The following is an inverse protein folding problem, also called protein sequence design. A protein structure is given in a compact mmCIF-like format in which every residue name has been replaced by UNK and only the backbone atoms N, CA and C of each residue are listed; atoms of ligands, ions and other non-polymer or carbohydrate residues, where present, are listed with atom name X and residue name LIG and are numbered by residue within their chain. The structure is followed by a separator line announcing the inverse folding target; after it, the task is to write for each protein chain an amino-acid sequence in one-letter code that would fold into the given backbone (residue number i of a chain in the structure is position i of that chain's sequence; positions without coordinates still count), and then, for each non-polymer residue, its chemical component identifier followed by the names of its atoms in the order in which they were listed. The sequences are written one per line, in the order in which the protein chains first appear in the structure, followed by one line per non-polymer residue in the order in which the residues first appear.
data_IF_718106959945
#
_entry.id   IF_718106959945
#
_cell.length_a   1.000
_cell.length_b   1.000
_cell.length_c   1.000
_cell.angle_alpha   90.00
_cell.angle_beta   90.00
_cell.angle_gamma   90.00
#
_symmetry.space_group_name_H-M   'P 1'
#
loop_
_entity.id
_entity.type
_entity.pdbx_description
1 polymer ?
#
# COMPACT_ATOMS: atom_id res chain seq x y z
N UNK A 1 14.03 13.88 -0.89
CA UNK A 1 13.00 13.23 -0.70
C UNK A 1 11.56 14.38 -0.62
N UNK A 2 10.55 13.12 -0.95
CA UNK A 2 9.48 13.88 -1.18
C UNK A 2 8.54 13.83 0.29
N UNK A 3 7.86 15.18 1.02
CA UNK A 3 7.31 14.76 1.55
C UNK A 3 6.09 13.26 1.54
N UNK A 4 4.94 13.37 2.90
CA UNK A 4 3.86 12.69 2.74
C UNK A 4 2.94 13.52 1.77
N UNK A 5 2.32 12.34 0.72
CA UNK A 5 1.68 13.21 0.27
C UNK A 5 0.14 12.84 0.52
N UNK A 6 -0.80 13.93 1.36
CA UNK A 6 -2.21 13.82 1.36
C UNK A 6 -3.21 14.18 0.54
N UNK A 7 -4.33 12.61 0.31
CA UNK A 7 -5.38 12.97 0.06
C UNK A 7 -6.70 13.30 0.77
N UNK A 8 -7.23 14.20 0.77
CA UNK A 8 -8.34 14.98 1.28
C UNK A 8 -9.46 14.36 0.67
N UNK A 9 -10.27 13.16 0.77
CA UNK A 9 -11.11 12.80 0.54
C UNK A 9 -10.95 12.48 -0.53
N UNK A 10 -10.55 12.69 -1.51
CA UNK A 10 -10.48 12.19 -2.77
C UNK A 10 -10.02 10.74 -2.95
N UNK A 11 -9.87 10.11 -4.44
CA UNK A 11 -9.62 8.64 -4.93
C UNK A 11 -8.12 9.22 -5.45
N UNK A 12 -7.03 8.54 -5.28
CA UNK A 12 -6.18 8.02 -6.02
C UNK A 12 -5.93 7.07 -6.92
N UNK A 13 -6.00 7.17 -8.50
CA UNK A 13 -5.80 6.61 -9.84
C UNK A 13 -4.41 6.62 -10.60
N UNK A 14 -3.98 5.67 -10.31
CA UNK A 14 -2.70 4.92 -10.82
C UNK A 14 -2.78 4.96 -12.68
N UNK A 15 -2.79 5.86 -13.97
CA UNK A 15 -2.74 5.41 -14.90
C UNK A 15 -1.39 5.19 -15.54
N UNK A 16 -0.28 5.75 -15.21
CA UNK A 16 0.99 5.87 -16.40
C UNK A 16 2.18 5.65 -14.84
N UNK A 17 2.90 6.09 -15.22
CA UNK A 17 4.19 5.98 -14.75
C UNK A 17 4.66 7.10 -13.21
N UNK A 18 3.82 5.89 -11.59
CA UNK A 18 4.52 7.57 -10.25
C UNK A 18 5.46 6.64 -10.47
N UNK A 19 6.73 7.82 -9.91
CA UNK A 19 7.73 8.00 -9.27
C UNK A 19 7.49 8.17 -7.73
N UNK A 20 7.78 7.84 -6.73
CA UNK A 20 7.92 8.02 -5.41
C UNK A 20 9.23 7.97 -4.51
N UNK A 21 9.65 8.43 -4.21
CA UNK A 21 10.98 7.81 -3.31
C UNK A 21 11.32 8.65 -2.01
N UNK A 22 11.10 7.96 -1.15
CA UNK A 22 11.21 7.93 0.40
C UNK A 22 9.71 9.17 0.72
N UNK A 23 8.67 8.31 0.27
CA UNK A 23 7.61 9.19 0.27
C UNK A 23 6.15 8.61 0.47
N UNK A 24 5.29 8.89 1.67
CA UNK A 24 3.78 8.10 1.82
C UNK A 24 2.70 9.03 1.33
N UNK A 25 2.26 7.94 0.34
CA UNK A 25 0.57 8.51 -0.02
C UNK A 25 -0.26 8.06 1.18
N UNK A 26 -0.92 8.98 1.91
CA UNK A 26 -1.86 9.65 2.61
C UNK A 26 -3.61 9.88 2.52
N UNK A 27 -4.08 8.83 2.57
CA UNK A 27 -5.62 8.68 1.77
C UNK A 27 -6.06 8.86 3.15
N UNK A 28 -6.69 10.31 3.78
CA UNK A 28 -7.39 11.23 4.56
C UNK A 28 -8.33 11.93 4.45
N UNK A 29 -9.23 12.55 5.52
CA UNK A 29 -9.67 13.68 5.01
C UNK A 29 -9.64 14.65 6.66
N UNK A 30 -9.45 16.02 5.91
CA UNK A 30 -9.42 17.05 7.05
C UNK A 30 -10.77 17.12 7.90
N UNK A 31 -11.74 16.83 7.71
CA UNK A 31 -13.05 16.69 8.50
C UNK A 31 -12.56 15.41 9.31
N UNK A 32 -12.41 15.58 10.50
CA UNK A 32 -12.79 14.90 12.14
C UNK A 32 -13.56 14.27 11.81
N UNK A 33 -14.92 14.22 11.84
CA UNK A 33 -15.94 13.48 11.61
C UNK A 33 -15.57 11.73 11.06
N UNK A 34 -15.93 11.11 12.24
CA UNK A 34 -15.80 9.56 12.16
C UNK A 34 -16.35 9.11 10.94
N UNK A 35 -17.62 9.51 9.88
CA UNK A 35 -18.19 9.29 8.79
C UNK A 35 -17.73 10.15 7.41
N UNK A 36 -16.60 10.61 8.04
CA UNK A 36 -16.15 11.47 6.49
C UNK A 36 -15.27 10.48 5.52
N UNK A 37 -15.64 10.93 4.51
CA UNK A 37 -15.10 10.08 2.71
C UNK A 37 -14.09 10.12 2.84
N UNK A 38 -13.11 9.09 2.87
CA UNK A 38 -12.04 8.35 2.91
C UNK A 38 -12.14 7.64 1.59
N UNK A 39 -10.90 8.08 0.53
CA UNK A 39 -10.91 7.69 -0.90
C UNK A 39 -10.51 6.43 -0.82
N UNK A 40 -10.13 5.92 -2.00
CA UNK A 40 -9.39 4.69 -2.78
C UNK A 40 -8.34 5.25 -3.20
N UNK A 41 -7.50 3.75 -3.45
CA UNK A 41 -6.26 3.74 -4.06
C UNK A 41 -6.57 2.71 -5.52
N UNK A 42 -6.69 3.19 -6.97
CA UNK A 42 -6.61 2.36 -7.89
C UNK A 42 -5.33 2.76 -8.97
N UNK A 43 -4.74 1.43 -9.45
CA UNK A 43 -3.64 1.20 -10.44
C UNK A 43 -3.93 0.28 -11.59
N UNK A 44 -4.04 1.34 -12.62
CA UNK A 44 -4.94 -0.04 -13.57
C UNK A 44 -3.55 -1.22 -14.30
N UNK A 45 -3.80 -1.95 -15.01
CA UNK A 45 -2.46 -3.00 -14.87
C UNK A 45 -1.33 -2.37 -16.16
N UNK A 46 -1.40 -1.20 -16.74
CA UNK A 46 -0.36 -0.89 -17.20
C UNK A 46 0.40 0.42 -16.71
N UNK A 47 -0.03 0.59 -15.40
CA UNK A 47 0.72 1.70 -14.47
C UNK A 47 2.07 1.10 -14.29
N UNK A 48 2.95 1.88 -14.10
CA UNK A 48 4.70 1.92 -13.36
C UNK A 48 4.74 2.32 -12.21
N UNK A 49 3.96 1.68 -10.90
CA UNK A 49 4.11 2.40 -9.35
C UNK A 49 5.37 2.18 -8.65
N UNK A 50 6.65 2.83 -9.10
CA UNK A 50 7.59 3.18 -8.16
C UNK A 50 7.77 3.79 -6.95
N UNK A 51 7.13 3.15 -5.73
CA UNK A 51 7.10 3.53 -4.61
C UNK A 51 7.78 3.53 -3.65
N UNK A 52 8.56 4.00 -3.11
CA UNK A 52 9.69 3.34 -2.14
C UNK A 52 9.19 4.81 -1.06
N UNK A 53 8.80 3.66 0.68
CA UNK A 53 8.58 4.54 2.06
C UNK A 53 9.86 4.99 2.28
N UNK A 54 9.84 5.80 2.70
CA UNK A 54 10.57 6.61 3.69
C UNK A 54 11.12 5.98 5.24
N UNK A 55 12.42 5.73 5.40
CA UNK A 55 13.19 5.12 6.08
C UNK A 55 13.53 5.78 7.66
N UNK A 56 13.04 7.10 7.78
CA UNK A 56 12.69 8.16 9.20
C UNK A 56 11.51 8.46 8.96
N UNK A 57 11.06 9.21 10.07
CA UNK A 57 10.00 10.29 10.72
C UNK A 57 8.53 8.97 10.77
N UNK A 58 8.02 10.11 10.95
CA UNK A 58 6.41 9.73 11.27
C UNK A 58 5.95 8.39 10.50
N UNK A 59 6.56 8.26 9.22
CA UNK A 59 6.10 7.71 7.94
C UNK A 59 6.71 6.62 7.56
N UNK A 60 7.76 6.32 8.50
CA UNK A 60 8.97 5.15 8.28
C UNK A 60 8.02 4.28 8.08
N UNK A 61 8.72 3.42 6.62
CA UNK A 61 8.32 2.06 6.08
C UNK A 61 6.90 1.77 5.77
N UNK A 62 5.90 3.06 5.53
CA UNK A 62 4.93 3.48 5.50
C UNK A 62 4.99 3.58 3.27
N UNK A 63 3.92 2.66 3.00
CA UNK A 63 3.83 3.93 1.11
C UNK A 63 2.68 4.35 1.04
N UNK A 64 2.13 3.09 1.59
CA UNK A 64 0.44 4.20 1.26
C UNK A 64 -0.37 3.67 2.88
N UNK A 65 -0.99 4.47 2.84
CA UNK A 65 -1.60 4.81 4.33
C UNK A 65 -3.04 5.05 3.38
N UNK A 66 -3.71 4.47 3.92
CA UNK A 66 -5.40 4.90 4.61
C UNK A 66 -6.16 4.59 5.69
N UNK A 67 -6.80 5.91 5.97
CA UNK A 67 -6.95 6.25 7.29
C UNK A 67 -8.22 5.06 7.66
N UNK A 68 -7.72 4.79 8.72
CA UNK A 68 -8.98 3.69 9.55
C UNK A 68 -10.39 3.68 9.08
N UNK A 69 -11.07 5.16 9.31
CA UNK A 69 -12.08 5.89 9.13
C UNK A 69 -12.46 5.23 7.81
N UNK A 70 -11.98 4.80 6.80
CA UNK A 70 -12.05 4.40 5.57
C UNK A 70 -13.40 3.05 5.65
N UNK A 71 -14.87 3.35 4.28
CA UNK A 71 -16.04 2.48 5.05
C UNK A 71 -15.51 0.80 4.47
N UNK A 72 -15.64 -0.20 4.51
CA UNK A 72 -14.90 -1.17 4.39
C UNK A 72 -15.94 -1.79 2.46
N UNK A 73 -15.66 -1.88 1.25
CA UNK A 73 -15.90 -1.72 0.34
C UNK A 73 -14.98 -3.46 -0.68
N UNK A 74 -15.55 -3.83 -1.37
CA UNK A 74 -15.21 -4.90 -1.63
C UNK A 74 -14.81 -4.15 -3.13
N UNK A 75 -13.29 -4.46 -3.58
CA UNK A 75 -12.37 -4.84 -4.71
C UNK A 75 -12.11 -2.64 -4.92
N UNK A 76 -12.57 -1.92 -4.21
CA UNK A 76 -12.16 -0.85 -4.45
C UNK A 76 -10.84 -0.01 -3.94
N UNK A 77 -10.29 -0.70 -3.25
CA UNK A 77 -8.86 -0.58 -3.75
C UNK A 77 -8.08 -1.68 -4.33
N UNK A 78 -7.65 -1.14 -5.30
CA UNK A 78 -6.96 -1.88 -6.39
C UNK A 78 -5.49 -1.53 -6.81
N UNK A 79 -4.33 -2.30 -6.36
CA UNK A 79 -3.18 -1.89 -6.78
C UNK A 79 -2.73 -2.90 -8.14
N UNK A 80 -3.16 -2.82 -9.29
CA UNK A 80 -2.48 -4.05 -9.98
C UNK A 80 -1.01 -3.28 -10.39
N UNK A 81 0.30 -3.75 -10.32
CA UNK A 81 1.27 -3.66 -10.76
C UNK A 81 1.49 -4.21 -12.37
N UNK A 82 2.26 -3.52 -13.15
CA UNK A 82 2.59 -4.22 -14.33
C UNK A 82 4.09 -4.80 -13.84
N UNK A 83 4.56 -5.51 -14.88
CA UNK A 83 5.91 -6.58 -14.21
C UNK A 83 7.14 -4.98 -14.11
N UNK A 84 7.06 -4.07 -14.25
CA UNK A 84 7.85 -2.74 -13.92
C UNK A 84 7.89 -2.24 -12.45
N UNK A 85 6.59 -2.49 -11.98
CA UNK A 85 5.73 -1.72 -10.85
C UNK A 85 6.40 -2.28 -9.55
N UNK A 86 7.24 -1.45 -8.85
CA UNK A 86 7.92 -2.44 -7.46
C UNK A 86 6.77 -1.07 -6.47
N UNK A 87 6.45 -1.40 -5.17
CA UNK A 87 6.04 -0.63 -4.28
C UNK A 87 6.74 -1.43 -2.80
N UNK A 88 7.81 -0.53 -2.74
CA UNK A 88 8.45 -1.02 -1.19
C UNK A 88 8.39 0.11 -0.25
N UNK A 89 7.58 -1.11 1.43
CA UNK A 89 6.92 -0.27 2.58
C UNK A 89 5.56 -1.47 2.80
N UNK A 90 4.90 -0.12 3.97
CA UNK A 90 3.73 -1.09 3.80
C UNK A 90 2.96 -0.45 3.12
N UNK A 91 1.61 -1.24 2.72
CA UNK A 91 0.64 -0.77 2.42
C UNK A 91 -0.71 -1.18 3.42
N UNK A 92 -1.02 -0.29 4.03
CA UNK A 92 -2.12 -0.22 5.13
C UNK A 92 -3.40 0.25 4.49
N UNK A 93 -4.16 -0.76 4.76
CA UNK A 93 -6.11 -0.85 4.67
C UNK A 93 -6.66 -1.17 5.99
N UNK A 94 -6.22 -0.84 6.98
CA UNK A 94 -6.80 -1.66 8.22
C UNK A 94 -8.33 -2.14 8.40
N UNK A 95 -8.86 -1.25 8.10
CA UNK A 95 -10.77 -1.38 7.70
C UNK A 95 -11.44 -1.85 5.96
N UNK A 96 -10.21 -1.97 4.89
CA UNK A 96 -11.01 -2.08 4.05
C UNK A 96 -10.59 -3.17 2.99
N UNK A 97 -10.70 -3.53 1.81
CA UNK A 97 -10.26 -4.60 1.03
C UNK A 97 -9.15 -4.11 0.22
N UNK A 98 -7.83 -5.03 0.14
CA UNK A 98 -6.99 -4.88 -0.74
C UNK A 98 -7.20 -5.47 -1.58
N UNK A 99 -7.04 -5.32 -3.10
CA UNK A 99 -6.81 -6.21 -4.51
C UNK A 99 -5.65 -5.93 -4.52
N UNK A 100 -4.70 -6.84 -5.19
CA UNK A 100 -2.91 -6.90 -5.22
C UNK A 100 -3.12 -7.55 -6.20
N UNK A 101 -2.17 -7.19 -7.34
CA UNK A 101 -2.31 -7.58 -8.30
C UNK A 101 -0.33 -7.34 -8.78
N UNK A 102 0.05 -8.57 -8.17
CA UNK A 102 1.63 -8.29 -8.19
C UNK A 102 2.08 -8.16 -9.43
N UNK A 103 3.51 -7.63 -9.78
CA UNK A 103 3.55 -7.20 -11.51
C UNK A 103 4.33 -8.83 -11.06
N UNK A 104 4.54 -9.44 -12.90
CA UNK A 104 5.09 -10.85 -12.82
C UNK A 104 6.50 -10.75 -12.94
N UNK A 105 7.38 -9.38 -12.21
CA UNK A 105 9.20 -9.29 -12.31
C UNK A 105 9.23 -10.28 -11.84
N UNK A 106 10.64 -10.66 -12.02
CA UNK A 106 11.58 -11.98 -11.13
C UNK A 106 12.10 -11.63 -9.74
N UNK A 107 11.91 -10.44 -9.20
CA UNK A 107 12.34 -9.66 -8.17
C UNK A 107 11.40 -9.80 -7.07
N UNK A 108 11.80 -10.52 -5.88
CA UNK A 108 10.84 -10.43 -4.89
C UNK A 108 10.99 -8.54 -4.11
N UNK A 109 9.84 -8.18 -3.84
CA UNK A 109 9.95 -6.54 -3.10
C UNK A 109 9.64 -6.71 -1.37
N UNK A 110 10.10 -5.74 -1.17
CA UNK A 110 9.99 -5.33 0.44
C UNK A 110 8.23 -4.73 0.71
N UNK A 111 7.96 -5.65 0.40
CA UNK A 111 6.24 -5.06 0.45
C UNK A 111 5.99 -6.17 2.21
N UNK A 112 5.26 -5.02 2.94
CA UNK A 112 3.91 -5.68 4.13
C UNK A 112 3.02 -4.72 3.67
N UNK A 113 1.55 -6.15 4.12
CA UNK A 113 0.37 -5.78 3.43
C UNK A 113 -0.09 -5.50 5.03
N UNK A 114 -1.12 -4.58 5.24
CA UNK A 114 -1.90 -4.83 6.62
C UNK A 114 -3.49 -4.74 5.94
N UNK A 115 -4.20 -5.09 5.60
CA UNK A 115 -5.83 -5.35 5.37
C UNK A 115 -6.78 -6.00 6.13
N UNK A 116 -7.99 -5.45 6.31
CA UNK A 116 -8.77 -6.62 6.87
C UNK A 116 -9.11 -7.67 5.98
N UNK A 117 -9.17 -7.59 4.61
CA UNK A 117 -9.32 -8.82 3.84
C UNK A 117 -7.78 -8.19 2.65
N UNK A 118 -6.99 -9.50 1.86
CA UNK A 118 -6.50 -9.44 0.70
C UNK A 118 -6.64 -10.09 -0.09
N UNK A 119 -7.03 -9.60 -1.30
CA UNK A 119 -7.16 -10.65 -2.74
C UNK A 119 -5.65 -10.82 -3.46
N UNK A 120 -4.91 -11.54 -3.45
CA UNK A 120 -3.89 -11.75 -4.31
C UNK A 120 -4.43 -12.10 -5.93
N UNK A 121 -3.82 -11.32 -6.86
CA UNK A 121 -4.09 -11.54 -7.84
C UNK A 121 -3.09 -11.82 -8.90
N UNK A 122 -2.71 -13.27 -9.88
CA UNK A 122 -1.54 -12.96 -11.10
C UNK A 122 -0.32 -13.32 -9.85
N UNK A 123 1.28 -12.79 -9.97
CA UNK A 123 2.37 -13.13 -9.48
C UNK A 123 3.10 -12.46 -8.73
N UNK A 124 2.99 -12.67 -7.68
CA UNK A 124 3.77 -11.83 -6.48
C UNK A 124 4.76 -12.09 -5.70
N UNK A 125 5.66 -11.67 -5.86
CA UNK A 125 6.79 -12.35 -4.66
C UNK A 125 7.43 -11.38 -3.98
N UNK A 126 7.47 -11.60 -2.71
CA UNK A 126 7.61 -10.94 -1.45
C UNK A 126 9.21 -11.30 -0.63
N UNK A 127 9.96 -10.70 -0.19
CA UNK A 127 11.03 -10.74 0.22
C UNK A 127 10.68 -11.12 2.04
N UNK A 128 11.24 -11.83 2.70
CA UNK A 128 10.87 -12.37 3.69
C UNK A 128 11.30 -10.65 4.52
N UNK A 129 10.25 -10.75 5.67
CA UNK A 129 10.42 -8.98 6.08
C UNK A 129 11.45 -8.60 7.39
N UNK A 130 12.28 -9.84 8.07
CA UNK A 130 13.58 -9.73 8.14
C UNK A 130 14.77 -9.17 6.93
N UNK A 131 14.47 -9.08 5.77
CA UNK A 131 15.35 -9.05 4.69
C UNK A 131 15.19 -7.68 4.28
N UNK A 132 14.31 -7.01 5.07
CA UNK A 132 14.11 -5.69 4.68
C UNK A 132 13.60 -4.46 5.54
N UNK A 133 14.55 -4.66 6.94
CA UNK A 133 14.75 -3.71 8.04
C UNK A 133 15.64 -2.38 7.53
N UNK A 134 16.17 -2.63 6.49
CA UNK A 134 16.52 -1.27 5.89
C UNK A 134 15.60 -0.10 5.20
N UNK A 135 14.33 -0.98 4.71
CA UNK A 135 13.29 -0.30 4.15
C UNK A 135 12.46 0.17 5.16
N UNK A 136 12.73 0.36 6.46
CA UNK A 136 11.82 0.35 7.10
C UNK A 136 10.84 -0.11 8.48
N UNK A 137 10.62 -1.58 7.49
CA UNK A 137 9.86 -2.62 7.70
C UNK A 137 10.35 -3.64 9.25
N UNK A 138 9.63 -3.90 9.80
CA UNK A 138 9.68 -4.53 11.25
C UNK A 138 10.73 -5.71 10.93
N UNK A 139 11.36 -5.97 12.18
CA UNK A 139 12.05 -7.78 11.81
C UNK A 139 11.54 -8.33 12.30
N UNK A 140 10.56 -9.12 11.36
CA UNK A 140 9.57 -10.18 12.09
C UNK A 140 10.17 -11.31 11.17
N UNK A 141 10.24 -12.31 11.76
CA UNK A 141 11.16 -13.59 11.07
C UNK A 141 9.93 -14.40 10.77
N UNK A 142 8.83 -13.96 10.59
CA UNK A 142 7.34 -14.45 10.64
C UNK A 142 6.44 -13.80 9.38
N UNK A 143 5.70 -14.46 8.32
CA UNK A 143 4.96 -13.75 7.46
C UNK A 143 3.98 -14.49 8.21
N UNK A 144 3.06 -13.60 9.19
CA UNK A 144 1.60 -13.94 9.52
C UNK A 144 0.60 -13.69 8.62
N UNK A 145 0.11 -14.80 7.95
CA UNK A 145 -1.35 -14.57 7.25
C UNK A 145 -2.04 -14.81 8.48
N UNK A 146 -2.91 -13.09 9.21
CA UNK A 146 -3.52 -13.39 10.35
C UNK A 146 -5.61 -13.31 9.45
N UNK A 147 -5.90 -14.16 9.23
CA UNK A 147 -6.98 -14.19 9.12
C UNK A 147 -8.07 -13.67 10.01
N UNK A 148 -8.58 -12.63 10.24
CA UNK A 148 -10.22 -12.34 11.27
C UNK A 148 -11.13 -12.92 10.39
N UNK A 149 -11.50 -13.75 11.37
CA UNK A 149 -13.09 -14.95 11.19
C UNK A 149 -14.07 -14.39 12.09
N UNK A 150 -14.63 -12.74 12.20
CA UNK A 150 -15.71 -12.35 12.81
C UNK A 150 -16.62 -13.51 12.18
#
# INVERSE_FOLDING_TARGET
NFGPIYINGGNVDFQGTFNCTGCTIVLTNKNTSPTATIGTVTSNAQAVNNITAPTTGTWKGISIYQDRRAVDCSGCNKLNGGSSSAITGALYFPSSDLWYNGGGGTNATCTMIVARRITFTGNSKFKGLSQCVTEGLPQNNSSRIIRLVA
#
